data_IF_099499512619
#
_entry.id   IF_099499512619
#
_cell.length_a   1.000
_cell.length_b   1.000
_cell.length_c   1.000
_cell.angle_alpha   90.00
_cell.angle_beta   90.00
_cell.angle_gamma   90.00
#
_symmetry.space_group_name_H-M   'P 1'
#
loop_
_entity.id
_entity.type
_entity.pdbx_description
1 polymer ?
#
# COMPACT_ATOMS: atom_id res chain seq x y z
N UNK A 1 -7.98 1.39 -9.31
CA UNK A 1 -9.73 1.39 -10.76
C UNK A 1 -8.38 0.65 -11.32
N UNK A 2 -9.04 -0.43 -12.10
CA UNK A 2 -8.80 -1.25 -13.08
C UNK A 2 -10.05 -1.89 -13.82
N UNK A 3 -9.93 -1.87 -14.86
CA UNK A 3 -10.90 -2.56 -15.98
C UNK A 3 -12.56 -1.53 -15.95
N UNK A 4 -12.23 -0.86 -15.73
CA UNK A 4 -13.78 -0.01 -15.03
C UNK A 4 -14.14 -0.05 -13.88
N UNK A 5 -13.33 -1.08 -12.56
CA UNK A 5 -14.03 -1.32 -11.73
C UNK A 5 -13.28 -0.45 -10.86
N UNK A 6 -13.62 0.12 -9.81
CA UNK A 6 -12.79 0.94 -8.55
C UNK A 6 -12.99 -0.05 -7.43
N UNK A 7 -11.75 -0.82 -6.73
CA UNK A 7 -11.46 -1.61 -5.57
C UNK A 7 -11.24 -0.81 -4.22
N UNK A 8 -11.60 -0.85 -3.39
CA UNK A 8 -11.57 -0.29 -2.40
C UNK A 8 -11.34 -1.20 -1.12
N UNK A 9 -10.41 -1.65 -0.21
CA UNK A 9 -9.87 -2.32 0.89
C UNK A 9 -11.06 -1.86 1.97
N UNK A 10 -11.86 -3.19 3.01
CA UNK A 10 -12.91 -2.53 3.72
C UNK A 10 -12.84 -3.66 4.44
N UNK A 11 -11.50 -3.40 5.68
CA UNK A 11 -11.37 -4.71 6.80
C UNK A 11 -11.16 -5.67 6.47
N UNK A 12 -12.08 -6.52 5.94
CA UNK A 12 -11.83 -7.91 5.79
C UNK A 12 -12.46 -8.62 3.93
N UNK A 13 -13.07 -7.55 3.31
CA UNK A 13 -13.65 -7.40 2.23
C UNK A 13 -13.15 -6.34 0.93
N UNK A 14 -12.85 -6.65 -0.27
CA UNK A 14 -12.56 -5.61 -1.22
C UNK A 14 -13.87 -5.38 -1.91
N UNK A 15 -14.64 -4.29 -1.28
CA UNK A 15 -15.66 -3.30 -2.17
C UNK A 15 -15.37 -2.76 -3.49
N UNK A 16 -16.27 -3.50 -4.55
CA UNK A 16 -15.95 -3.09 -6.16
C UNK A 16 -16.97 -2.34 -6.24
N UNK A 17 -17.06 -1.33 -6.92
CA UNK A 17 -18.05 -0.58 -7.40
C UNK A 17 -17.87 0.04 -9.11
N UNK A 18 -18.78 0.34 -10.05
CA UNK A 18 -18.23 0.91 -11.23
C UNK A 18 -17.40 2.00 -11.51
N UNK A 19 -16.37 2.12 -11.77
CA UNK A 19 -15.71 3.51 -11.57
C UNK A 19 -16.61 4.95 -12.45
N UNK A 20 -17.38 4.77 -12.99
CA UNK A 20 -18.01 6.23 -13.74
C UNK A 20 -19.45 6.65 -12.71
N UNK A 21 -19.99 5.40 -12.42
CA UNK A 21 -20.97 5.56 -11.64
C UNK A 21 -21.10 5.35 -10.27
N UNK A 22 -20.07 4.67 -10.29
CA UNK A 22 -20.19 4.37 -8.33
C UNK A 22 -21.32 3.33 -7.55
N UNK A 23 -21.96 2.78 -9.32
CA UNK A 23 -23.06 2.04 -8.63
C UNK A 23 -22.12 0.72 -7.90
N UNK A 24 -22.93 0.04 -6.78
CA UNK A 24 -22.02 -1.13 -6.25
C UNK A 24 -21.99 -2.76 -7.03
N UNK A 25 -20.71 -3.02 -7.13
CA UNK A 25 -20.16 -4.27 -7.87
C UNK A 25 -20.57 -5.66 -7.05
N UNK A 26 -19.89 -6.74 -6.97
CA UNK A 26 -20.15 -7.95 -6.08
C UNK A 26 -18.68 -7.94 -5.71
N UNK A 27 -18.68 -7.88 -4.23
CA UNK A 27 -17.47 -7.48 -3.07
C UNK A 27 -16.92 -8.73 -3.45
N UNK A 28 -15.07 -8.95 -3.14
CA UNK A 28 -14.49 -10.03 -2.80
C UNK A 28 -13.96 -10.48 -1.14
N UNK A 29 -14.87 -11.29 -0.94
CA UNK A 29 -14.30 -11.89 0.33
C UNK A 29 -12.79 -12.40 0.34
N UNK A 30 -12.41 -12.00 1.27
CA UNK A 30 -11.25 -12.64 2.00
C UNK A 30 -11.02 -13.22 2.93
N UNK A 31 -11.45 -14.79 3.21
CA UNK A 31 -11.94 -15.09 4.07
C UNK A 31 -10.31 -15.19 5.32
N UNK A 32 -10.42 -15.02 6.81
CA UNK A 32 -9.64 -15.20 7.35
C UNK A 32 -8.99 -13.42 7.33
N UNK A 33 -8.96 -12.81 6.89
CA UNK A 33 -8.49 -11.70 6.27
C UNK A 33 -8.80 -10.60 8.00
N UNK A 34 -8.01 -9.54 8.38
CA UNK A 34 -8.71 -8.80 9.95
C UNK A 34 -8.43 -7.80 9.62
N UNK A 35 -7.50 -7.22 8.76
CA UNK A 35 -7.01 -5.60 8.33
C UNK A 35 -6.82 -5.51 6.65
N UNK A 36 -7.13 -5.48 6.07
CA UNK A 36 -7.40 -5.33 4.41
C UNK A 36 -6.79 -3.76 4.28
N UNK A 37 -5.82 -3.40 3.80
CA UNK A 37 -5.16 -2.01 3.60
C UNK A 37 -4.86 -1.09 2.62
N UNK A 38 -4.04 -1.80 1.89
CA UNK A 38 -4.14 -1.80 0.46
C UNK A 38 -4.57 -2.37 -0.64
N UNK A 39 -4.33 -1.58 -1.70
CA UNK A 39 -4.91 -2.34 -3.00
C UNK A 39 -4.49 -1.61 -4.46
N UNK A 40 -3.74 -2.05 -5.12
CA UNK A 40 -2.75 -2.25 -6.42
C UNK A 40 -2.81 -2.77 -7.64
N UNK A 41 -3.24 -2.28 -8.61
CA UNK A 41 -3.59 -2.81 -9.80
C UNK A 41 -2.26 -3.01 -10.46
N UNK A 42 -2.36 -4.39 -11.03
CA UNK A 42 -1.26 -4.81 -12.09
C UNK A 42 -1.27 -3.95 -13.01
N UNK A 43 -0.52 -4.00 -14.30
CA UNK A 43 -0.53 -4.07 -15.86
C UNK A 43 -1.35 -5.50 -16.26
N UNK A 44 -1.31 -6.68 -16.09
CA UNK A 44 -2.15 -7.62 -16.25
C UNK A 44 -3.52 -7.76 -16.06
N UNK A 45 -4.39 -6.65 -15.14
CA UNK A 45 -5.79 -6.63 -14.56
C UNK A 45 -5.77 -7.52 -13.52
N UNK A 46 -4.69 -8.20 -12.76
CA UNK A 46 -4.67 -8.47 -11.52
C UNK A 46 -4.62 -7.45 -10.23
N UNK A 47 -5.53 -7.41 -9.67
CA UNK A 47 -5.14 -6.67 -8.29
C UNK A 47 -4.61 -7.65 -7.04
N UNK A 48 -3.83 -6.53 -6.29
CA UNK A 48 -2.99 -6.58 -5.08
C UNK A 48 -3.61 -6.18 -4.21
N UNK A 49 -3.67 -7.03 -3.15
CA UNK A 49 -4.23 -6.68 -1.54
C UNK A 49 -3.60 -6.78 -0.47
N UNK A 50 -3.51 -5.73 0.40
CA UNK A 50 -2.47 -5.87 1.53
C UNK A 50 -3.31 -6.78 2.98
N UNK A 51 -3.18 -7.25 3.14
CA UNK A 51 -3.66 -7.23 5.06
C UNK A 51 -2.70 -7.46 6.07
N UNK A 52 -2.73 -6.26 6.88
CA UNK A 52 -1.66 -5.72 7.95
C UNK A 52 -1.41 -6.91 8.97
N UNK A 53 -2.36 -7.83 8.97
CA UNK A 53 -2.38 -8.63 10.14
C UNK A 53 -2.88 -8.22 11.36
N UNK A 54 -3.80 -6.84 11.11
CA UNK A 54 -4.64 -6.29 12.53
C UNK A 54 -5.71 -6.51 13.08
N UNK A 55 -6.48 -6.08 14.64
CA UNK A 55 -7.90 -5.79 14.32
C UNK A 55 -7.77 -4.32 15.41
N UNK A 56 -8.83 -3.80 15.52
CA UNK A 56 -9.16 -3.10 16.81
C UNK A 56 -8.99 -3.24 18.18
N UNK A 57 -8.31 -3.18 19.11
CA UNK A 57 -8.49 -3.39 20.28
C UNK A 57 -9.11 -2.18 20.97
N UNK A 58 -8.86 -2.45 22.36
CA UNK A 58 -9.53 -1.12 23.40
C UNK A 58 -8.64 -0.15 23.81
N UNK A 59 -7.40 -0.11 23.35
CA UNK A 59 -6.76 1.18 22.94
C UNK A 59 -5.81 1.29 22.01
N UNK A 60 -5.41 0.71 20.85
CA UNK A 60 -4.33 0.61 19.72
C UNK A 60 -4.98 -0.71 19.07
N UNK A 61 -3.72 -0.80 17.87
CA UNK A 61 -4.27 -1.88 17.07
C UNK A 61 -3.33 -3.23 17.65
N UNK A 62 -4.26 -4.25 18.06
CA UNK A 62 -3.45 -5.58 18.39
C UNK A 62 -3.12 -6.12 16.63
N UNK A 63 -1.96 -7.11 17.17
CA UNK A 63 -1.63 -8.35 16.21
C UNK A 63 -2.44 -9.29 16.13
N UNK A 64 -2.77 -9.63 14.50
CA UNK A 64 -3.94 -10.87 14.62
C UNK A 64 -2.51 -11.90 14.22
N UNK A 65 -1.70 -11.89 13.72
CA UNK A 65 -1.15 -12.98 12.84
C UNK A 65 -1.70 -13.19 11.30
N UNK A 66 -2.36 -12.61 10.74
CA UNK A 66 -3.29 -12.71 9.52
C UNK A 66 -2.02 -12.10 8.52
N UNK A 67 -1.01 -11.42 8.68
CA UNK A 67 -0.19 -10.63 7.49
C UNK A 67 -0.21 -11.40 5.96
N UNK A 68 -0.90 -10.94 5.32
CA UNK A 68 -0.75 -11.64 4.12
C UNK A 68 -0.43 -10.26 2.84
N UNK A 69 -0.33 -11.01 1.60
CA UNK A 69 -0.47 -10.03 0.27
C UNK A 69 -1.46 -11.01 -0.49
N UNK A 70 -2.55 -10.56 -0.98
CA UNK A 70 -3.13 -11.61 -2.00
C UNK A 70 -2.86 -10.92 -3.59
N UNK A 71 -3.43 -11.46 -4.22
CA UNK A 71 -3.71 -11.59 -5.41
C UNK A 71 -5.48 -11.87 -5.99
N UNK A 72 -6.16 -10.79 -6.54
CA UNK A 72 -7.34 -10.76 -6.85
C UNK A 72 -7.74 -11.33 -8.52
N UNK A 73 -8.23 -12.41 -9.07
CA UNK A 73 -7.90 -12.71 -10.09
C UNK A 73 -9.96 -13.09 -10.31
N UNK A 74 -10.03 -12.61 -11.74
CA UNK A 74 -11.45 -13.06 -11.96
C UNK A 74 -12.18 -13.52 -11.11
N UNK A 75 -12.43 -11.70 -9.93
CA UNK A 75 -13.46 -12.17 -8.65
C UNK A 75 -13.37 -12.93 -7.57
N UNK A 76 -12.07 -14.03 -7.23
CA UNK A 76 -11.51 -14.77 -6.39
C UNK A 76 -10.10 -14.08 -5.98
N UNK A 77 -10.27 -13.97 -4.66
CA UNK A 77 -8.48 -14.11 -3.58
C UNK A 77 -7.62 -14.89 -3.80
N UNK A 78 -6.24 -14.93 -3.62
CA UNK A 78 -6.16 -16.09 -3.33
C UNK A 78 -4.22 -15.40 -2.92
N UNK A 79 -3.64 -16.33 -1.73
CA UNK A 79 -2.37 -15.58 -1.17
C UNK A 79 -1.16 -15.45 -2.25
N UNK A 80 -0.51 -14.50 -2.42
CA UNK A 80 0.59 -14.59 -2.78
C UNK A 80 1.47 -14.97 -1.89
N UNK A 81 1.59 -14.37 -0.76
CA UNK A 81 2.53 -14.28 0.64
C UNK A 81 1.64 -14.59 1.76
N UNK A 82 1.84 -15.44 2.93
CA UNK A 82 1.15 -15.00 4.36
C UNK A 82 1.88 -15.62 5.37
N UNK A 83 2.21 -14.88 5.89
CA UNK A 83 3.19 -15.16 7.27
C UNK A 83 3.34 -13.88 7.81
N UNK A 84 3.69 -13.83 9.22
CA UNK A 84 4.22 -12.24 10.19
C UNK A 84 5.29 -12.19 9.76
N UNK A 85 6.05 -12.62 8.87
CA UNK A 85 7.47 -12.20 8.55
C UNK A 85 7.51 -11.22 7.75
N UNK A 86 6.51 -10.99 6.85
CA UNK A 86 5.86 -10.28 5.81
C UNK A 86 6.19 -8.77 6.45
N UNK A 87 5.52 -8.51 8.46
CA UNK A 87 5.94 -7.00 9.14
C UNK A 87 4.62 -6.10 9.14
N UNK A 88 3.48 -6.68 9.27
CA UNK A 88 2.28 -5.93 8.69
C UNK A 88 2.41 -4.98 7.37
N UNK A 89 2.29 -5.83 6.13
CA UNK A 89 2.08 -5.08 4.86
C UNK A 89 1.10 -4.22 4.70
N UNK A 90 1.64 -2.66 4.32
CA UNK A 90 0.79 -1.80 4.14
C UNK A 90 0.60 -1.84 2.40
N UNK A 91 1.09 -0.72 2.02
CA UNK A 91 1.08 -0.02 0.43
C UNK A 91 1.90 -1.29 -0.39
N UNK A 92 1.36 -0.94 -1.50
CA UNK A 92 1.51 -2.21 -2.39
C UNK A 92 1.56 -1.23 -3.47
N UNK A 93 2.25 -1.43 -4.33
CA UNK A 93 2.70 -0.80 -5.81
C UNK A 93 3.53 -2.43 -6.53
N UNK A 94 2.81 -2.11 -8.03
CA UNK A 94 3.60 -3.04 -8.72
C UNK A 94 3.85 -1.78 -10.21
N UNK A 95 5.01 -2.41 -10.83
CA UNK A 95 5.66 -1.96 -11.56
C UNK A 95 6.21 -3.22 -12.33
N UNK A 96 5.15 -3.62 -13.50
CA UNK A 96 5.87 -4.25 -14.53
C UNK A 96 5.71 -5.15 -13.65
N UNK A 97 6.40 -6.75 -13.81
CA UNK A 97 6.62 -7.76 -12.76
C UNK A 97 6.64 -8.04 -11.60
N UNK A 98 7.54 -6.22 -11.07
CA UNK A 98 7.85 -6.32 -9.11
C UNK A 98 6.49 -5.77 -8.49
N UNK A 99 6.26 -6.66 -7.71
CA UNK A 99 4.99 -6.18 -6.35
C UNK A 99 6.28 -5.43 -5.65
N UNK A 100 6.16 -4.65 -5.38
CA UNK A 100 6.50 -4.16 -4.15
C UNK A 100 5.73 -3.51 -3.16
N UNK A 101 6.14 -3.86 -1.77
CA UNK A 101 5.70 -4.20 -0.37
C UNK A 101 5.89 -2.99 0.49
N UNK A 102 5.49 -2.08 1.26
CA UNK A 102 5.77 -1.17 1.97
C UNK A 102 5.25 -1.73 3.47
N UNK A 103 5.81 -1.78 4.81
CA UNK A 103 5.28 -1.99 5.88
C UNK A 103 5.29 -0.99 7.13
N UNK A 104 4.12 -1.32 7.24
CA UNK A 104 3.71 -0.62 9.32
C UNK A 104 4.90 -0.96 10.32
N UNK A 105 4.96 -2.40 10.40
CA UNK A 105 5.36 -3.53 11.43
C UNK A 105 6.88 -3.08 11.17
N UNK A 106 7.46 -3.68 10.31
CA UNK A 106 9.11 -3.60 10.28
C UNK A 106 9.80 -2.67 9.88
N UNK A 107 8.82 -1.56 9.23
CA UNK A 107 9.51 -0.20 7.91
C UNK A 107 9.98 -0.76 7.50
N UNK A 108 9.93 -1.50 6.52
CA UNK A 108 10.86 -2.22 5.47
C UNK A 108 9.89 -1.65 3.84
N UNK A 109 11.04 -1.47 3.01
CA UNK A 109 10.40 -1.48 1.53
C UNK A 109 11.43 -3.06 1.22
N UNK A 110 9.98 -4.00 0.43
CA UNK A 110 10.91 -5.16 0.05
C UNK A 110 10.04 -5.37 -1.25
N UNK A 111 10.65 -6.26 -2.17
CA UNK A 111 9.80 -6.99 -3.19
C UNK A 111 9.50 -8.27 -2.77
N UNK A 112 8.09 -8.76 -3.29
CA UNK A 112 7.63 -10.27 -3.10
C UNK A 112 8.44 -10.97 -5.05
N UNK A 113 8.87 -12.34 -5.18
CA UNK A 113 8.87 -12.43 -6.44
C UNK A 113 7.45 -13.34 -6.47
N UNK A 114 7.38 -14.42 -7.87
CA UNK A 114 6.37 -14.84 -8.42
C UNK A 114 5.84 -16.02 -7.17
N UNK A 115 7.02 -16.47 -6.34
CA UNK A 115 6.28 -17.32 -5.21
C UNK A 115 6.51 -17.21 -4.07
N UNK A 116 5.73 -15.63 -3.83
CA UNK A 116 5.52 -15.31 -2.68
C UNK A 116 6.62 -14.65 -1.74
N UNK A 117 7.96 -14.73 -2.21
CA UNK A 117 9.30 -14.72 -1.28
C UNK A 117 9.43 -13.61 -1.55
N UNK A 118 9.86 -12.66 0.32
CA UNK A 118 10.30 -11.37 0.18
C UNK A 118 11.71 -11.35 -0.04
N UNK A 119 12.09 -10.70 -0.82
CA UNK A 119 13.47 -10.17 -1.53
C UNK A 119 13.91 -9.03 -1.44
N UNK A 120 14.81 -8.34 -1.68
CA UNK A 120 15.61 -6.67 -1.39
C UNK A 120 15.12 -5.87 -0.66
N UNK A 121 15.05 -6.43 0.49
CA UNK A 121 14.41 -5.61 1.78
C UNK A 121 15.50 -4.82 2.81
N UNK A 122 14.95 -3.60 2.65
CA UNK A 122 15.64 -2.49 3.47
C UNK A 122 15.00 -1.55 4.00
N UNK A 123 15.44 -0.90 5.48
CA UNK A 123 14.70 -0.35 6.17
C UNK A 123 14.55 1.09 6.00
N UNK A 124 13.79 2.22 5.86
CA UNK A 124 13.57 3.32 5.26
C UNK A 124 13.09 3.83 6.38
N UNK A 125 13.31 5.19 6.42
CA UNK A 125 13.41 6.41 7.49
C UNK A 125 13.31 5.53 8.76
N UNK A 126 12.32 6.27 9.92
CA UNK A 126 12.30 6.11 10.77
C UNK A 126 11.04 4.82 10.98
N UNK A 127 10.75 4.01 9.73
CA UNK A 127 9.90 3.28 10.04
C UNK A 127 8.59 3.59 9.80
N UNK A 128 7.11 2.76 9.86
CA UNK A 128 5.69 2.56 9.97
C UNK A 128 5.58 2.84 8.89
N UNK A 129 5.84 2.44 7.23
CA UNK A 129 5.81 2.64 6.01
C UNK A 129 4.09 2.65 5.79
N UNK A 130 4.15 3.56 4.97
CA UNK A 130 2.08 3.29 4.29
C UNK A 130 2.11 3.65 3.09
N UNK A 131 1.80 4.31 2.04
CA UNK A 131 1.52 4.87 0.90
C UNK A 131 3.15 4.26 0.05
N UNK A 132 3.04 3.73 -1.36
CA UNK A 132 4.12 3.92 -2.10
C UNK A 132 3.25 4.50 -3.84
N UNK A 133 4.31 5.34 -4.34
CA UNK A 133 4.13 5.91 -5.59
C UNK A 133 4.98 5.54 -6.28
N UNK A 134 5.49 5.46 -7.62
CA UNK A 134 6.55 5.72 -9.01
C UNK A 134 6.03 6.51 -9.26
N UNK A 135 7.50 7.21 -9.64
CA UNK A 135 7.83 9.05 -10.61
C UNK A 135 7.84 8.31 -11.88
N UNK A 136 7.99 8.80 -12.76
CA UNK A 136 8.10 8.72 -14.12
C UNK A 136 9.65 8.69 -14.50
N UNK A 137 10.84 8.82 -13.64
CA UNK A 137 12.39 8.87 -13.72
C UNK A 137 13.14 7.26 -12.59
N UNK A 138 11.45 6.53 -12.43
CA UNK A 138 11.33 5.01 -11.97
C UNK A 138 12.20 5.45 -10.52
N UNK A 139 12.30 6.80 -9.71
CA UNK A 139 11.83 6.91 -8.49
C UNK A 139 10.47 6.76 -7.18
N UNK A 140 10.90 5.81 -6.50
CA UNK A 140 9.68 6.01 -5.49
C UNK A 140 9.60 7.05 -4.74
N UNK A 141 8.55 7.00 -4.43
CA UNK A 141 8.22 7.96 -2.47
C UNK A 141 7.18 7.06 -1.96
N UNK A 142 7.85 7.01 -0.61
CA UNK A 142 7.07 5.95 0.57
C UNK A 142 6.84 7.06 1.58
N UNK A 143 5.57 6.97 2.08
CA UNK A 143 5.01 7.55 2.66
C UNK A 143 5.57 7.14 4.22
N UNK A 144 5.90 7.84 5.67
CA UNK A 144 6.08 7.01 6.76
C UNK A 144 5.60 8.16 8.00
N UNK A 145 4.86 6.82 8.78
CA UNK A 145 4.64 7.85 9.70
C UNK A 145 5.70 7.57 10.84
N UNK A 146 6.24 6.98 11.21
CA UNK A 146 7.52 7.28 12.09
C UNK A 146 8.37 8.01 11.83
N UNK A 147 8.51 8.69 10.72
CA UNK A 147 9.63 9.91 10.34
C UNK A 147 8.49 11.16 10.35
N UNK A 148 7.14 11.56 10.47
CA UNK A 148 6.25 12.35 9.58
C UNK A 148 6.73 12.97 8.46
N UNK A 149 7.00 11.92 7.40
CA UNK A 149 7.81 12.43 6.45
C UNK A 149 7.31 11.17 4.64
N UNK A 150 7.48 12.24 3.74
CA UNK A 150 7.79 10.94 2.61
C UNK A 150 9.25 11.50 1.91
N UNK A 151 9.38 10.09 1.81
CA UNK A 151 10.32 9.31 1.51
C UNK A 151 10.48 9.48 0.03
N UNK A 152 11.78 9.43 -0.72
CA UNK A 152 12.37 9.36 -2.33
C UNK A 152 14.05 8.73 -2.27
N UNK A 153 13.64 7.86 -2.93
CA UNK A 153 14.75 6.53 -3.63
C UNK A 153 14.54 6.13 -4.80
N UNK A 154 15.67 5.43 -4.96
CA UNK A 154 15.19 4.16 -6.06
C UNK A 154 15.22 3.38 -5.33
N UNK A 155 14.47 2.09 -5.92
CA UNK A 155 15.20 0.31 -5.40
C UNK A 155 16.18 -0.14 -5.52
N UNK A 156 16.77 -0.47 -4.27
CA UNK A 156 18.19 -0.87 -3.85
C UNK A 156 19.07 0.81 -3.58
N UNK A 157 18.94 1.34 -3.79
CA UNK A 157 19.65 2.69 -3.32
C UNK A 157 19.02 3.73 -1.73
N UNK A 158 20.14 4.55 -1.47
CA UNK A 158 19.05 5.24 -0.25
C UNK A 158 18.07 6.01 -0.84
N UNK A 159 17.43 6.23 -0.04
CA UNK A 159 16.48 6.86 0.34
C UNK A 159 16.58 8.45 1.16
N UNK A 160 15.92 9.55 0.79
CA UNK A 160 16.33 10.90 1.21
C UNK A 160 14.71 11.41 1.52
N UNK A 161 14.64 11.89 2.74
CA UNK A 161 13.44 12.74 3.03
C UNK A 161 12.84 14.21 1.78
N UNK A 162 11.74 14.26 1.19
CA UNK A 162 11.53 15.07 0.31
C UNK A 162 10.44 15.81 0.98
N UNK A 163 9.91 15.70 1.78
CA UNK A 163 8.28 16.22 2.52
C UNK A 163 8.57 15.50 3.81
N UNK A 164 9.12 16.88 5.33
CA UNK A 164 8.93 16.59 6.08
C UNK A 164 7.78 17.46 6.89
N UNK A 165 7.53 17.13 8.25
CA UNK A 165 6.14 17.99 9.24
C UNK A 165 4.83 17.60 8.91
N UNK A 166 4.68 16.22 8.04
CA UNK A 166 3.09 15.63 7.91
C UNK A 166 2.98 14.84 8.26
N UNK A 167 2.49 14.70 9.69
CA UNK A 167 1.81 14.18 10.30
C UNK A 167 1.23 13.13 9.69
N UNK A 168 1.58 11.34 10.53
CA UNK A 168 0.46 10.18 9.93
C UNK A 168 0.31 10.76 8.83
N UNK A 169 1.39 10.62 7.99
CA UNK A 169 1.21 10.71 5.89
C UNK A 169 0.31 9.27 5.90
N UNK A 170 -0.24 8.60 5.36
CA UNK A 170 -1.37 7.92 5.30
C UNK A 170 -1.14 7.49 3.12
N UNK A 171 -1.79 6.57 3.21
CA UNK A 171 -1.80 5.94 1.59
C UNK A 171 -1.70 7.36 0.34
N UNK A 172 -0.49 7.49 0.11
CA UNK A 172 -0.06 8.47 -1.03
C UNK A 172 -0.78 8.61 -2.33
N UNK A 173 -1.06 9.78 -2.96
CA UNK A 173 -1.11 9.29 -4.69
C UNK A 173 -0.14 10.51 -5.10
N UNK A 174 -0.26 10.36 -6.47
CA UNK A 174 0.80 11.13 -7.44
C UNK A 174 -0.06 11.45 -8.59
N UNK A 175 -0.35 12.91 -8.93
CA UNK A 175 -1.15 13.38 -9.98
C UNK A 175 0.25 13.44 -11.03
N UNK A 176 0.39 12.41 -12.20
CA UNK A 176 1.34 12.34 -13.36
C UNK A 176 1.21 13.38 -14.50
N UNK A 177 0.09 14.02 -14.42
CA UNK A 177 0.14 15.23 -15.21
C UNK A 177 0.07 16.74 -14.52
N UNK A 178 -0.11 16.74 -13.38
CA UNK A 178 0.63 18.28 -12.94
C UNK A 178 1.71 17.63 -12.20
N UNK A 179 2.34 16.84 -11.73
CA UNK A 179 3.34 16.74 -10.88
C UNK A 179 2.74 16.70 -9.32
N UNK A 180 2.80 16.23 -9.03
CA UNK A 180 1.98 16.59 -7.35
C UNK A 180 1.45 15.38 -6.60
N UNK A 181 1.96 15.17 -6.21
CA UNK A 181 2.02 14.46 -4.26
C UNK A 181 0.53 14.87 -3.92
N UNK A 182 0.02 13.77 -3.63
CA UNK A 182 -1.50 13.99 -2.88
C UNK A 182 -0.74 12.93 -1.57
N UNK A 183 -0.89 13.69 -0.16
CA UNK A 183 -0.35 13.42 1.17
C UNK A 183 -1.83 13.34 2.07
N UNK A 184 -2.52 12.33 2.02
CA UNK A 184 -3.32 12.51 3.33
C UNK A 184 -2.71 12.76 4.89
N UNK A 185 -3.05 13.56 5.49
CA UNK A 185 -2.91 13.36 7.14
C UNK A 185 -3.61 13.06 7.70
N UNK A 186 -3.73 11.63 8.35
CA UNK A 186 -4.59 10.87 8.62
C UNK A 186 -5.14 11.04 10.18
N UNK A 187 -4.03 11.50 10.73
CA UNK A 187 -4.57 12.31 12.08
C UNK A 187 -5.17 13.92 11.94
N UNK A 188 -5.37 14.71 11.20
CA UNK A 188 -5.38 16.08 10.83
C UNK A 188 -6.65 15.67 9.82
N UNK A 189 -7.66 14.96 9.53
CA UNK A 189 -8.74 15.07 8.37
C UNK A 189 -8.53 16.04 7.01
N UNK A 190 -7.16 15.78 6.48
CA UNK A 190 -7.12 16.60 5.37
C UNK A 190 -6.02 15.99 4.42
N UNK A 191 -5.90 16.37 3.04
CA UNK A 191 -5.20 16.04 2.19
C UNK A 191 -4.45 17.44 1.88
N UNK A 192 -3.01 17.59 1.73
CA UNK A 192 -1.91 18.16 1.73
C UNK A 192 -1.28 17.57 0.26
N UNK A 193 -1.25 18.87 -0.57
CA UNK A 193 -0.59 18.81 -1.82
C UNK A 193 0.68 19.86 -2.24
N UNK A 194 1.91 18.43 -2.48
CA UNK A 194 3.10 18.84 -2.56
C UNK A 194 3.40 19.09 -4.49
N UNK A 195 4.13 19.76 -4.62
CA UNK A 195 4.86 19.81 -6.03
C UNK A 195 6.46 18.86 -5.90
N UNK A 196 6.55 18.26 -6.45
CA UNK A 196 7.52 17.21 -6.12
C UNK A 196 8.21 17.09 -8.26
N UNK A 197 9.78 17.62 -7.65
CA UNK A 197 10.20 17.74 -8.98
C UNK A 197 11.21 16.79 -9.45
#
# INVERSE_FOLDING_TARGET
IAGGVLYVADISVVRTFDAKTLAPKADVVIPGATFLNDVAAGPDGKIYVSDSGLKQGEKDFEPTGTDAVYVIEKGKAKPVAKSTELGKPNGLLVDGKTLYVATFGSGELYTLDAKGKKTDAAKLGKGALDGIVLLGDGSLLVSSWGGSEVLRGKAKAPFASVVTGVKAPADIGYDKKRGRLLVPRFLEDKVEVFEVK
#
